data_IF_805487423643
#
_entry.id   IF_805487423643
#
_cell.length_a   1.000
_cell.length_b   1.000
_cell.length_c   1.000
_cell.angle_alpha   90.00
_cell.angle_beta   90.00
_cell.angle_gamma   90.00
#
_symmetry.space_group_name_H-M   'P 1'
#
loop_
_entity.id
_entity.type
_entity.pdbx_description
1 polymer ?
#
# COMPACT_ATOMS: atom_id res chain seq x y z
N UNK A 1 -8.97 -11.65 -2.04
CA UNK A 1 -8.60 -10.14 -1.31
C UNK A 1 -9.12 -9.31 -1.47
N UNK A 2 -9.44 -9.25 -3.05
CA UNK A 2 -9.89 -7.78 -3.03
C UNK A 2 -11.42 -7.48 -3.20
N UNK A 3 -12.24 -8.67 -3.22
CA UNK A 3 -13.67 -8.48 -2.55
C UNK A 3 -13.76 -8.10 -0.91
N UNK A 4 -12.76 -8.16 -0.59
CA UNK A 4 -13.28 -8.81 1.38
C UNK A 4 -12.63 -6.84 1.45
N UNK A 5 -11.57 -6.38 0.88
CA UNK A 5 -10.80 -5.03 0.42
C UNK A 5 -12.30 -3.92 0.52
N UNK A 6 -13.01 -4.56 -0.60
CA UNK A 6 -13.91 -3.32 -1.40
C UNK A 6 -15.36 -3.74 0.19
N UNK A 7 -15.55 -4.37 0.79
CA UNK A 7 -16.11 -4.73 1.49
C UNK A 7 -15.96 -3.86 3.32
N UNK A 8 -14.43 -3.98 3.33
CA UNK A 8 -14.18 -3.34 4.55
C UNK A 8 -13.87 -1.45 3.84
N UNK A 9 -13.33 -1.54 3.53
CA UNK A 9 -12.79 0.11 2.77
C UNK A 9 -14.06 0.78 1.56
N UNK A 10 -13.93 2.03 1.17
CA UNK A 10 -14.60 2.48 0.37
C UNK A 10 -14.38 1.80 -1.47
N UNK A 11 -15.38 1.02 -2.12
CA UNK A 11 -14.90 0.65 -3.27
C UNK A 11 -14.00 1.25 -3.65
N UNK A 12 -14.16 2.78 -4.59
CA UNK A 12 -13.25 3.46 -4.77
C UNK A 12 -12.08 3.52 -3.93
N UNK A 13 -11.62 3.36 -3.06
CA UNK A 13 -10.12 3.18 -2.20
C UNK A 13 -9.38 1.93 -2.74
N UNK A 14 -10.05 0.83 -3.78
CA UNK A 14 -9.36 -0.22 -3.84
C UNK A 14 -8.84 -0.41 -5.13
N UNK A 15 -8.14 -0.30 -5.76
CA UNK A 15 -7.58 -0.20 -6.96
C UNK A 15 -7.11 -1.79 -6.93
N UNK A 16 -6.96 -1.92 -8.55
CA UNK A 16 -6.32 -3.10 -9.16
C UNK A 16 -5.37 -2.71 -10.28
N UNK A 17 -3.91 -2.42 -9.64
CA UNK A 17 -2.64 -1.70 -10.46
C UNK A 17 -1.82 -2.68 -11.57
N UNK A 18 -2.47 -3.93 -11.33
CA UNK A 18 -2.24 -4.88 -12.28
C UNK A 18 -2.99 -4.54 -13.41
N UNK A 19 -4.27 -3.96 -13.22
CA UNK A 19 -5.19 -3.52 -14.77
C UNK A 19 -5.08 -2.50 -14.43
N UNK A 20 -4.83 -1.25 -14.01
CA UNK A 20 -4.94 -0.02 -14.33
C UNK A 20 -3.14 1.01 -14.27
N UNK A 21 -2.60 0.03 -13.64
CA UNK A 21 -1.35 0.70 -13.16
C UNK A 21 -1.45 2.08 -11.86
N UNK A 22 -0.06 1.93 -11.41
CA UNK A 22 -0.24 2.54 -9.98
C UNK A 22 -0.35 4.14 -10.14
N UNK A 23 -0.11 4.53 -11.75
CA UNK A 23 -0.19 5.89 -11.86
C UNK A 23 -1.43 6.32 -11.58
N UNK A 24 -2.24 5.55 -12.51
CA UNK A 24 -3.86 6.13 -12.44
C UNK A 24 -4.33 5.97 -10.84
N UNK A 25 -3.89 4.90 -9.92
CA UNK A 25 -4.94 4.89 -8.86
C UNK A 25 -4.48 6.26 -8.12
N UNK A 26 -3.20 6.56 -8.31
CA UNK A 26 -2.50 7.62 -7.46
C UNK A 26 -2.49 8.59 -7.72
N UNK A 27 -3.11 9.27 -9.05
CA UNK A 27 -3.73 10.55 -9.47
C UNK A 27 -5.28 10.95 -9.06
N UNK A 28 -6.02 9.67 -8.56
CA UNK A 28 -7.24 10.23 -8.01
C UNK A 28 -7.21 10.80 -6.85
N UNK A 29 -5.80 11.07 -6.48
CA UNK A 29 -5.87 11.20 -5.32
C UNK A 29 -4.80 12.28 -4.45
N UNK A 30 -4.08 12.62 -5.78
CA UNK A 30 -3.28 14.10 -6.41
C UNK A 30 -4.14 15.38 -5.55
N UNK A 31 -5.18 15.79 -5.76
CA UNK A 31 -5.81 16.69 -4.52
C UNK A 31 -5.81 16.84 -3.12
N UNK A 32 -5.84 15.39 -2.70
CA UNK A 32 -5.36 15.33 -1.16
C UNK A 32 -3.88 15.83 -0.74
N UNK A 33 -4.09 16.64 0.30
CA UNK A 33 -2.62 17.28 0.97
C UNK A 33 -1.92 16.07 1.58
N UNK A 34 -2.70 15.28 2.06
CA UNK A 34 -1.93 13.68 2.96
C UNK A 34 -2.66 12.88 2.70
N UNK A 35 -2.32 11.76 2.47
CA UNK A 35 -2.94 10.20 2.12
C UNK A 35 -2.30 9.10 2.56
N UNK A 36 -2.49 7.73 3.00
CA UNK A 36 -2.23 6.68 2.66
C UNK A 36 -2.17 5.73 1.82
N UNK A 37 -1.16 4.86 1.47
CA UNK A 37 -1.81 3.64 0.39
C UNK A 37 -0.84 1.98 1.28
N UNK A 38 -1.87 1.16 1.38
CA UNK A 38 -1.64 0.51 1.33
C UNK A 38 -1.11 -0.82 0.67
N UNK A 39 0.03 -1.02 -0.05
CA UNK A 39 0.47 -1.91 -1.14
C UNK A 39 0.36 -3.72 -0.78
N UNK A 40 -0.58 -4.23 -1.52
CA UNK A 40 -0.91 -5.36 -1.25
C UNK A 40 -0.31 -6.40 -2.16
N UNK A 41 1.22 -6.99 -2.10
CA UNK A 41 1.85 -7.31 -3.07
C UNK A 41 3.45 -8.12 -2.61
N UNK A 42 4.05 -8.32 -3.34
CA UNK A 42 5.98 -8.54 -3.06
C UNK A 42 5.87 -7.25 -3.43
N UNK A 43 7.57 -7.28 -3.34
CA UNK A 43 8.74 -6.18 -2.67
C UNK A 43 8.85 -5.66 -4.81
N UNK A 44 8.31 -6.42 -5.90
CA UNK A 44 8.30 -5.66 -7.09
C UNK A 44 6.99 -5.13 -7.10
N UNK A 45 5.70 -5.22 -6.61
CA UNK A 45 4.59 -4.52 -6.64
C UNK A 45 4.86 -3.15 -6.00
N UNK A 46 5.53 -3.09 -4.65
CA UNK A 46 6.16 -1.99 -3.59
C UNK A 46 6.86 -1.05 -4.55
N UNK A 47 7.94 -1.79 -5.28
CA UNK A 47 8.78 -1.06 -6.13
C UNK A 47 7.97 -0.50 -7.28
N UNK A 48 7.16 -1.36 -7.69
CA UNK A 48 6.00 -0.57 -9.49
C UNK A 48 5.49 0.95 -8.54
N UNK A 49 5.11 1.09 -7.45
CA UNK A 49 4.17 1.73 -6.86
C UNK A 49 4.82 3.27 -6.36
N UNK A 50 5.79 2.76 -5.43
CA UNK A 50 7.40 4.01 -5.42
C UNK A 50 8.04 4.31 -6.82
N UNK A 51 7.95 3.42 -7.61
CA UNK A 51 8.63 4.53 -9.07
C UNK A 51 7.10 5.36 -9.50
N UNK A 52 5.88 5.26 -9.05
CA UNK A 52 5.00 5.87 -9.55
C UNK A 52 4.78 6.81 -8.79
N UNK A 53 5.56 7.15 -7.09
CA UNK A 53 5.36 8.07 -6.06
C UNK A 53 6.68 8.88 -6.79
N UNK A 54 7.69 8.57 -6.94
CA UNK A 54 8.88 9.65 -8.13
C UNK A 54 8.41 10.14 -9.09
N UNK A 55 7.51 9.48 -10.02
CA UNK A 55 7.22 10.30 -11.11
C UNK A 55 6.02 11.28 -11.25
N UNK A 56 5.08 11.35 -9.69
CA UNK A 56 3.96 11.91 -9.76
C UNK A 56 4.78 12.90 -8.25
N UNK A 57 6.01 13.00 -7.73
CA UNK A 57 6.35 13.93 -7.26
C UNK A 57 5.79 13.72 -5.70
N UNK A 58 5.21 12.40 -5.01
CA UNK A 58 4.40 11.92 -4.23
C UNK A 58 5.02 11.94 -2.81
N UNK A 59 5.99 12.06 -2.89
CA UNK A 59 6.74 11.81 -1.83
C UNK A 59 6.59 12.87 -0.44
N UNK A 60 5.93 13.76 -0.72
CA UNK A 60 6.15 14.46 1.06
C UNK A 60 4.33 14.62 1.22
N UNK A 61 3.05 14.06 0.37
CA UNK A 61 1.90 13.77 0.19
C UNK A 61 1.48 12.60 0.84
N UNK A 62 2.48 11.22 0.51
CA UNK A 62 2.11 10.05 0.47
C UNK A 62 2.74 9.01 1.22
N UNK A 63 2.28 8.47 2.16
CA UNK A 63 2.69 7.24 2.82
C UNK A 63 2.48 5.71 2.64
N UNK A 64 3.23 5.33 2.44
CA UNK A 64 2.92 3.51 1.84
C UNK A 64 3.22 2.65 3.28
N UNK A 65 2.37 1.68 3.84
CA UNK A 65 3.28 0.52 3.88
C UNK A 65 2.39 -0.22 3.05
N UNK A 66 2.97 -1.54 3.26
CA UNK A 66 2.85 -3.08 2.71
C UNK A 66 2.01 -4.02 3.85
N UNK A 67 0.91 -4.85 2.67
CA UNK A 67 0.79 -6.19 3.12
C UNK A 67 1.47 -7.34 2.02
N UNK A 68 2.61 -7.85 3.04
CA UNK A 68 3.21 -8.48 2.35
C UNK A 68 2.33 -9.75 2.29
N UNK A 69 2.22 -9.82 0.70
CA UNK A 69 1.68 -10.79 -0.25
C UNK A 69 2.41 -12.11 -1.21
N UNK A 70 3.80 -11.93 -0.99
CA UNK A 70 4.63 -12.29 -1.91
C UNK A 70 5.10 -13.44 -1.42
N UNK A 71 6.62 -14.48 -1.86
CA UNK A 71 7.18 -15.39 -0.92
C UNK A 71 8.60 -14.09 -0.61
N UNK A 72 9.37 -13.76 -0.70
CA UNK A 72 10.17 -12.59 -1.00
C UNK A 72 9.64 -11.12 -0.71
N UNK A 73 9.35 -10.86 0.69
CA UNK A 73 8.83 -9.56 1.34
C UNK A 73 9.92 -9.04 1.73
N UNK A 74 11.28 -8.63 1.25
CA UNK A 74 12.38 -8.12 1.99
C UNK A 74 11.93 -6.42 2.59
N UNK A 75 11.24 -5.98 1.71
CA UNK A 75 10.73 -4.35 2.20
C UNK A 75 10.11 -4.59 2.88
N UNK A 76 9.00 -4.86 3.23
CA UNK A 76 7.90 -5.21 4.29
C UNK A 76 8.48 -6.13 6.16
N UNK A 77 9.88 -6.65 5.89
CA UNK A 77 10.71 -7.16 6.71
C UNK A 77 11.18 -5.83 7.36
N UNK A 78 12.08 -5.16 6.09
CA UNK A 78 12.92 -3.71 6.55
C UNK A 78 11.95 -2.65 7.16
N UNK A 79 11.15 -2.50 6.46
CA UNK A 79 10.05 -1.90 7.03
C UNK A 79 9.33 -1.88 8.08
N UNK A 80 9.47 -2.92 8.73
CA UNK A 80 8.63 -3.05 10.14
C UNK A 80 6.70 -3.69 9.77
N UNK A 81 6.59 -3.88 8.72
CA UNK A 81 5.44 -4.64 8.33
C UNK A 81 5.27 -5.86 8.53
N UNK A 82 5.98 -6.56 8.52
CA UNK A 82 6.40 -8.27 9.27
C UNK A 82 6.31 -9.15 7.98
N UNK A 83 6.00 -10.71 8.49
CA UNK A 83 6.41 -11.78 7.12
C UNK A 83 5.16 -11.94 6.57
N UNK A 84 5.15 -12.52 5.87
CA UNK A 84 3.97 -13.28 4.75
C UNK A 84 2.43 -13.33 5.46
N UNK A 85 1.49 -12.27 4.74
CA UNK A 85 -0.07 -12.36 5.38
C UNK A 85 -0.66 -13.34 4.68
N UNK A 86 -0.64 -14.62 5.63
CA UNK A 86 -1.50 -15.69 4.94
C UNK A 86 -3.40 -15.95 5.34
N UNK A 87 -3.72 -15.30 6.61
CA UNK A 87 -4.84 -15.44 7.28
C UNK A 87 -5.58 -14.05 6.71
N UNK A 88 -6.30 -13.92 5.90
CA UNK A 88 -7.46 -12.80 5.15
C UNK A 88 -7.91 -12.66 6.37
N UNK A 89 -8.75 -13.50 7.55
CA UNK A 89 -9.81 -12.62 8.87
C UNK A 89 -8.91 -11.76 10.05
N UNK A 90 -7.68 -12.02 9.53
CA UNK A 90 -6.55 -10.79 10.46
C UNK A 90 -6.93 -8.89 9.63
N UNK A 91 -7.36 -9.19 8.54
CA UNK A 91 -7.23 -8.20 7.70
C UNK A 91 -8.02 -6.85 8.12
N UNK A 92 -9.32 -7.30 8.90
CA UNK A 92 -9.82 -5.74 9.72
C UNK A 92 -9.01 -5.52 10.52
N UNK A 93 -8.40 -5.84 11.52
CA UNK A 93 -7.19 -5.96 12.44
C UNK A 93 -6.07 -4.86 11.91
N UNK A 94 -5.36 -5.78 10.93
CA UNK A 94 -4.51 -5.37 9.51
C UNK A 94 -4.69 -3.63 9.60
N UNK A 95 -5.66 -3.43 8.61
CA UNK A 95 -6.05 -2.10 8.09
C UNK A 95 -6.42 -1.11 9.50
N UNK A 96 -6.83 -1.55 10.89
CA UNK A 96 -7.32 -0.50 11.79
C UNK A 96 -5.62 -0.25 12.14
N UNK A 97 -4.19 -1.26 12.28
CA UNK A 97 -3.48 -1.20 12.34
C UNK A 97 -2.83 -0.36 11.96
N UNK A 98 -2.79 -0.02 10.33
CA UNK A 98 -2.21 0.66 9.39
C UNK A 98 -2.96 2.27 9.37
N UNK A 99 -4.26 2.47 9.70
CA UNK A 99 -4.44 3.53 9.67
C UNK A 99 -4.05 4.54 11.24
N UNK A 100 -3.35 3.30 12.01
CA UNK A 100 -3.11 4.02 13.84
C UNK A 100 -1.30 3.81 13.63
N UNK A 101 -0.71 3.27 12.62
CA UNK A 101 0.57 3.10 12.19
C UNK A 101 1.64 3.98 11.82
N UNK A 102 2.56 4.49 12.75
CA UNK A 102 3.52 5.70 12.86
C UNK A 102 4.70 5.73 11.42
N UNK A 103 4.59 6.75 10.67
CA UNK A 103 5.17 6.67 9.49
C UNK A 103 6.89 6.86 10.08
N UNK A 104 7.58 6.32 8.97
CA UNK A 104 8.72 6.49 9.10
C UNK A 104 9.96 6.70 7.83
N UNK A 105 10.23 7.39 7.95
CA UNK A 105 10.83 7.89 6.50
C UNK A 105 12.06 6.51 5.96
N UNK A 106 11.74 6.14 4.38
CA UNK A 106 12.32 5.24 4.16
C UNK A 106 13.89 6.15 3.30
N UNK A 107 14.75 5.87 4.54
CA UNK A 107 16.15 6.34 3.38
C UNK A 107 16.49 5.94 2.61
N UNK A 108 16.69 6.55 1.42
CA UNK A 108 16.99 6.32 -0.10
C UNK A 108 18.55 5.40 -0.40
#
# INVERSE_FOLDING_TARGET
>A
MIRKFKRLLNPLQVFDIIATGPDFALSFFDTLDCFRVLVCGGDGTVGWVLGAFDRLGLHNKCQLGILPLGTGNDLARVLGWGHAFYDDNQLPQLIRTFERAHTRMLDR
#
